data_IF_241297271965
#
_entry.id   IF_241297271965
#
_cell.length_a   1.000
_cell.length_b   1.000
_cell.length_c   1.000
_cell.angle_alpha   90.00
_cell.angle_beta   90.00
_cell.angle_gamma   90.00
#
_symmetry.space_group_name_H-M   'P 1'
#
loop_
_entity.id
_entity.type
_entity.pdbx_description
1 polymer ?
#
# COMPACT_ATOMS: atom_id res chain seq x y z
N UNK A 1 -19.29 -28.04 5.51
CA UNK A 1 -18.15 -28.27 4.84
C UNK A 1 -18.04 -26.49 4.55
N UNK A 2 -16.47 -26.48 4.41
CA UNK A 2 -16.27 -25.03 4.53
C UNK A 2 -17.13 -24.41 2.54
N UNK A 3 -17.12 -23.05 2.77
CA UNK A 3 -17.59 -22.40 1.39
C UNK A 3 -16.83 -21.97 0.73
N UNK A 4 -17.10 -22.42 -0.64
CA UNK A 4 -15.76 -21.83 -1.37
C UNK A 4 -16.20 -20.78 -2.14
N UNK A 5 -15.50 -19.82 -2.43
CA UNK A 5 -16.09 -18.92 -3.00
C UNK A 5 -14.91 -18.67 -4.21
N UNK A 6 -15.59 -18.95 -5.53
CA UNK A 6 -14.44 -18.52 -6.91
C UNK A 6 -14.57 -17.12 -7.17
N UNK A 7 -13.88 -16.72 -8.58
CA UNK A 7 -13.85 -15.53 -9.16
C UNK A 7 -14.99 -14.80 -9.34
N UNK A 8 -16.11 -15.52 -9.67
CA UNK A 8 -17.52 -14.83 -9.83
C UNK A 8 -18.31 -14.60 -8.54
N UNK A 9 -18.01 -15.23 -7.23
CA UNK A 9 -18.63 -15.35 -6.18
C UNK A 9 -17.96 -13.73 -5.85
N UNK A 10 -16.52 -13.98 -5.55
CA UNK A 10 -15.42 -13.10 -5.31
C UNK A 10 -15.76 -11.45 -5.47
N UNK A 11 -16.12 -11.64 -7.36
CA UNK A 11 -16.58 -10.60 -7.84
C UNK A 11 -17.77 -9.63 -7.21
N UNK A 12 -18.53 -10.55 -6.82
CA UNK A 12 -19.93 -9.90 -5.96
C UNK A 12 -19.84 -9.51 -4.56
N UNK A 13 -18.95 -9.73 -3.88
CA UNK A 13 -19.09 -9.49 -2.16
C UNK A 13 -17.38 -9.08 -1.93
N UNK A 14 -16.15 -8.62 -2.87
CA UNK A 14 -15.49 -7.79 -2.73
C UNK A 14 -15.59 -6.38 -4.16
N UNK A 15 -15.25 -5.45 -3.83
CA UNK A 15 -15.29 -4.24 -4.69
C UNK A 15 -14.71 -3.92 -5.76
N UNK A 16 -13.48 -4.47 -5.25
CA UNK A 16 -11.98 -4.99 -5.89
C UNK A 16 -11.86 -5.34 -7.57
N UNK A 17 -11.42 -5.29 -8.54
CA UNK A 17 -11.29 -5.72 -10.03
C UNK A 17 -10.21 -6.10 -10.32
N UNK A 18 -9.85 -6.61 -11.44
CA UNK A 18 -8.46 -6.65 -11.79
C UNK A 18 -7.99 -5.17 -12.60
N UNK A 19 -6.84 -4.89 -12.59
CA UNK A 19 -5.27 -5.26 -12.07
C UNK A 19 -5.43 -5.47 -10.43
N UNK A 20 -5.81 -4.68 -9.60
CA UNK A 20 -6.37 -4.95 -8.42
C UNK A 20 -6.98 -6.12 -7.29
N UNK A 21 -7.60 -7.14 -8.04
CA UNK A 21 -8.02 -8.14 -7.52
C UNK A 21 -6.88 -9.54 -7.49
N UNK A 22 -6.82 -9.43 -5.94
CA UNK A 22 -5.59 -10.00 -5.09
C UNK A 22 -5.46 -11.32 -4.69
N UNK A 23 -6.87 -11.88 -5.12
CA UNK A 23 -7.31 -13.49 -4.24
C UNK A 23 -8.08 -14.11 -5.43
N UNK A 24 -7.78 -15.34 -5.62
CA UNK A 24 -7.82 -16.02 -6.67
C UNK A 24 -9.12 -17.39 -6.19
N UNK A 25 -9.04 -17.69 -5.30
CA UNK A 25 -10.00 -18.67 -4.44
C UNK A 25 -10.08 -18.11 -3.01
N UNK A 26 -11.10 -18.29 -2.19
CA UNK A 26 -11.87 -18.01 -0.85
C UNK A 26 -12.24 -19.15 -0.51
N UNK A 27 -11.71 -19.77 0.97
CA UNK A 27 -12.37 -20.79 1.81
C UNK A 27 -12.85 -20.35 3.05
N UNK A 28 -14.49 -20.15 3.34
CA UNK A 28 -14.58 -19.40 4.97
C UNK A 28 -14.70 -20.64 5.35
N UNK A 29 -14.39 -20.64 6.77
CA UNK A 29 -14.20 -21.78 7.35
C UNK A 29 -16.14 -21.91 8.27
N UNK A 30 -16.40 -22.75 8.46
CA UNK A 30 -17.78 -22.84 9.25
C UNK A 30 -18.55 -22.21 10.20
N UNK A 31 -16.95 -21.99 10.77
CA UNK A 31 -17.63 -20.85 12.00
C UNK A 31 -18.01 -19.27 12.23
N UNK A 32 -17.80 -18.99 10.51
CA UNK A 32 -17.43 -17.35 10.39
C UNK A 32 -16.69 -16.24 11.16
N UNK A 33 -15.76 -17.29 11.50
CA UNK A 33 -14.49 -16.23 12.21
C UNK A 33 -13.42 -16.21 11.22
N UNK A 34 -12.98 -17.04 10.58
CA UNK A 34 -12.00 -17.63 9.27
C UNK A 34 -12.22 -17.62 8.29
N UNK A 35 -11.47 -17.67 7.60
CA UNK A 35 -11.07 -17.61 5.77
C UNK A 35 -9.71 -17.87 5.61
N UNK A 36 -9.39 -18.69 4.50
CA UNK A 36 -8.58 -19.24 3.48
C UNK A 36 -8.55 -18.73 2.45
N UNK A 37 -7.56 -18.12 1.87
CA UNK A 37 -7.26 -17.85 0.48
C UNK A 37 -6.45 -17.85 -0.82
N UNK A 38 -5.89 -18.16 -1.77
CA UNK A 38 -4.84 -18.55 -2.66
C UNK A 38 -4.60 -17.75 -3.59
N UNK A 39 -3.61 -16.48 -3.60
CA UNK A 39 -3.41 -16.08 -5.02
C UNK A 39 -2.40 -16.46 -5.82
N UNK A 40 -2.76 -17.11 -7.10
CA UNK A 40 -1.76 -17.18 -8.00
C UNK A 40 -1.10 -16.25 -8.40
N UNK A 41 0.80 -16.01 -8.12
CA UNK A 41 1.36 -15.08 -8.41
C UNK A 41 2.09 -15.20 -9.83
N UNK A 42 1.63 -14.41 -10.80
CA UNK A 42 1.68 -14.57 -11.94
C UNK A 42 2.61 -13.26 -12.84
N UNK A 43 3.63 -13.67 -13.63
CA UNK A 43 4.63 -12.78 -14.32
C UNK A 43 3.70 -12.28 -14.94
N UNK A 44 2.22 -12.11 -15.71
CA UNK A 44 1.67 -10.95 -16.15
C UNK A 44 1.10 -10.05 -15.52
N UNK A 45 1.11 -10.03 -14.32
CA UNK A 45 0.62 -8.95 -13.56
C UNK A 45 0.94 -8.04 -13.95
N UNK A 46 0.49 -7.12 -14.03
CA UNK A 46 0.89 -5.45 -14.74
C UNK A 46 2.01 -4.88 -13.73
N UNK A 47 1.91 -4.91 -12.46
CA UNK A 47 2.66 -4.35 -11.42
C UNK A 47 3.91 -4.74 -11.59
N UNK A 48 4.44 -5.84 -12.26
CA UNK A 48 5.86 -6.61 -12.12
C UNK A 48 7.27 -5.73 -13.11
N UNK A 49 5.75 -4.74 -14.49
CA UNK A 49 6.64 -3.99 -14.95
C UNK A 49 7.40 -2.76 -14.31
N UNK A 50 6.66 -2.78 -12.93
CA UNK A 50 7.33 -1.50 -12.25
C UNK A 50 7.79 -1.87 -11.06
N UNK A 51 8.34 -3.20 -10.54
CA UNK A 51 8.45 -3.61 -9.38
C UNK A 51 9.03 -5.49 -9.19
N UNK A 52 9.90 -5.19 -9.90
CA UNK A 52 11.39 -4.23 -10.44
C UNK A 52 11.78 -4.90 -11.76
N UNK A 53 11.86 -3.82 -13.03
CA UNK A 53 12.16 -4.54 -14.38
C UNK A 53 13.85 -5.43 -13.40
N UNK A 54 13.85 -6.50 -14.46
CA UNK A 54 15.21 -7.37 -14.33
C UNK A 54 15.14 -8.13 -13.02
N UNK A 55 14.22 -7.70 -12.27
CA UNK A 55 14.39 -8.39 -10.83
C UNK A 55 13.07 -8.17 -10.37
N UNK A 56 11.46 -9.25 -10.63
CA UNK A 56 10.13 -8.78 -10.50
C UNK A 56 9.80 -9.42 -9.05
N UNK A 57 9.75 -8.95 -8.15
CA UNK A 57 9.10 -8.98 -6.96
C UNK A 57 7.82 -8.45 -6.27
N UNK A 58 7.10 -9.61 -5.77
CA UNK A 58 5.30 -8.95 -5.85
C UNK A 58 5.52 -7.51 -4.91
N UNK A 59 5.03 -6.48 -5.21
CA UNK A 59 5.26 -5.64 -3.84
C UNK A 59 4.33 -6.41 -2.21
N UNK A 60 4.69 -5.80 -1.50
CA UNK A 60 4.66 -6.37 -0.28
C UNK A 60 3.23 -5.83 0.26
N UNK A 61 2.83 -4.52 -0.25
CA UNK A 61 1.38 -4.08 0.22
C UNK A 61 0.36 -5.11 -0.52
N UNK A 62 0.82 -5.69 -1.62
CA UNK A 62 -0.38 -6.52 -2.57
C UNK A 62 -0.16 -7.54 -2.00
N UNK A 63 0.34 -8.05 -0.97
CA UNK A 63 -0.30 -9.25 0.01
C UNK A 63 -0.72 -8.93 0.88
N UNK A 64 -0.37 -7.39 1.30
CA UNK A 64 -1.41 -6.97 2.45
C UNK A 64 -2.98 -7.32 1.69
N UNK A 65 -3.29 -6.86 0.09
CA UNK A 65 -4.44 -6.10 -0.26
C UNK A 65 -4.79 -7.35 -0.29
N UNK A 66 -3.92 -8.57 -1.09
CA UNK A 66 -5.15 -9.98 -0.77
C UNK A 66 -5.54 -9.98 1.00
N UNK A 67 -4.72 -10.22 1.81
CA UNK A 67 -5.44 -10.10 3.26
C UNK A 67 -6.31 -9.56 2.94
N UNK A 68 -6.57 -8.56 3.22
CA UNK A 68 -7.54 -7.00 3.31
C UNK A 68 -8.72 -7.76 2.54
N UNK A 69 -8.69 -8.13 1.07
CA UNK A 69 -9.94 -8.40 0.41
C UNK A 69 -10.24 -10.06 0.96
N UNK A 70 -9.34 -10.55 0.95
CA UNK A 70 -10.04 -12.30 2.22
C UNK A 70 -11.08 -11.88 2.99
N UNK A 71 -10.09 -11.19 4.09
CA UNK A 71 -10.92 -10.63 5.30
C UNK A 71 -12.69 -10.02 4.44
N UNK A 72 -12.15 -9.16 3.92
CA UNK A 72 -13.59 -8.05 3.25
C UNK A 72 -14.91 -9.42 2.98
N UNK A 73 -14.57 -10.53 1.93
CA UNK A 73 -15.07 -11.23 1.54
C UNK A 73 -16.18 -12.25 2.74
N UNK A 74 -15.17 -12.36 3.89
CA UNK A 74 -15.14 -13.14 5.25
C UNK A 74 -16.77 -12.24 5.77
N UNK A 75 -16.07 -10.89 5.76
CA UNK A 75 -17.25 -10.36 6.65
C UNK A 75 -18.74 -10.08 5.64
N UNK A 76 -18.56 -9.67 4.82
CA UNK A 76 -19.40 -9.61 3.72
C UNK A 76 -20.77 -10.58 3.28
N UNK A 77 -19.85 -11.93 3.70
CA UNK A 77 -20.66 -13.25 3.74
C UNK A 77 -21.20 -13.61 4.90
N UNK A 78 -20.59 -13.28 5.99
CA UNK A 78 -20.88 -14.01 7.42
C UNK A 78 -20.75 -13.24 8.30
N UNK A 79 -21.39 -12.05 8.03
CA UNK A 79 -21.61 -10.91 8.89
C UNK A 79 -21.76 -9.86 8.88
N UNK A 80 -22.94 -9.64 7.50
CA UNK A 80 -23.46 -8.81 6.76
C UNK A 80 -24.58 -8.86 5.54
N UNK A 81 -25.95 -8.98 6.01
CA UNK A 81 -27.13 -9.38 5.21
C UNK A 81 -26.59 -8.58 4.08
N UNK A 82 -27.63 -9.55 2.79
CA UNK A 82 -27.22 -9.25 1.51
C UNK A 82 -27.89 -8.00 0.96
N UNK A 83 -28.67 -7.55 1.72
CA UNK A 83 -29.53 -6.18 1.44
C UNK A 83 -28.61 -5.02 1.94
N UNK A 84 -27.71 -5.50 3.10
CA UNK A 84 -26.60 -4.42 3.49
C UNK A 84 -25.77 -3.93 2.38
N UNK A 85 -26.32 -1.96 2.61
CA UNK A 85 -25.45 -1.31 1.53
C UNK A 85 -24.09 -0.95 2.15
N UNK A 86 -23.72 -1.61 3.41
CA UNK A 86 -22.27 -1.01 4.26
C UNK A 86 -21.22 -2.04 3.56
N UNK A 87 -20.23 -1.44 3.67
CA UNK A 87 -18.96 -2.17 3.08
C UNK A 87 -17.77 -2.11 3.67
N UNK A 88 -17.12 -3.07 3.95
CA UNK A 88 -15.99 -3.32 4.64
C UNK A 88 -14.78 -1.99 4.52
N UNK A 89 -14.20 -1.62 5.46
CA UNK A 89 -12.97 -0.40 4.35
C UNK A 89 -11.79 -0.83 5.34
N UNK A 90 -10.31 -0.78 5.00
CA UNK A 90 -9.41 -0.54 5.52
C UNK A 90 -9.07 0.33 6.28
N UNK A 91 -9.17 0.67 7.88
CA UNK A 91 -8.65 1.63 8.65
C UNK A 91 -7.18 1.60 9.18
N UNK A 92 -6.83 0.65 9.66
CA UNK A 92 -5.45 0.34 10.02
C UNK A 92 -4.82 -0.77 9.89
N UNK A 93 -3.54 -0.44 9.96
CA UNK A 93 -2.62 -1.69 9.78
C UNK A 93 -1.59 -1.68 10.92
N UNK A 94 -1.46 -3.15 11.40
CA UNK A 94 -0.44 -2.92 12.69
C UNK A 94 -0.08 -3.67 12.74
N UNK A 95 2.21 -3.61 12.75
CA UNK A 95 2.68 -4.94 13.30
C UNK A 95 2.77 -5.90 11.69
N UNK A 96 2.78 -5.11 10.66
CA UNK A 96 2.71 -6.02 9.50
C UNK A 96 4.72 -6.45 9.49
N UNK A 97 4.72 -7.62 9.42
CA UNK A 97 6.03 -8.20 8.99
C UNK A 97 6.04 -8.64 7.29
N UNK A 98 7.06 -8.26 6.33
CA UNK A 98 7.49 -8.54 5.21
C UNK A 98 8.90 -9.48 5.70
N UNK A 99 8.78 -10.99 5.43
CA UNK A 99 9.95 -11.81 6.05
C UNK A 99 10.89 -12.44 4.82
N UNK A 100 9.90 -12.68 3.63
CA UNK A 100 10.67 -12.88 2.01
C UNK A 100 9.69 -12.33 0.88
N UNK A 101 10.71 -12.02 -0.19
CA UNK A 101 10.15 -11.91 -1.27
C UNK A 101 8.85 -13.05 -1.69
N UNK A 102 8.30 -12.57 -2.41
CA UNK A 102 6.93 -12.99 -2.98
C UNK A 102 7.53 -12.87 -4.88
N UNK A 103 7.46 -14.01 -5.27
CA UNK A 103 7.88 -14.37 -6.59
C UNK A 103 6.77 -14.76 -8.15
N UNK A 104 6.88 -14.27 -8.87
CA UNK A 104 6.31 -14.73 -10.34
C UNK A 104 6.26 -16.17 -10.48
N UNK A 105 5.12 -17.36 -10.31
CA UNK A 105 5.07 -18.87 -10.24
C UNK A 105 4.82 -19.21 -8.57
N UNK A 106 4.88 -18.07 -7.37
CA UNK A 106 4.32 -18.60 -6.37
C UNK A 106 2.89 -18.96 -6.08
N UNK A 107 2.75 -19.61 -4.97
CA UNK A 107 1.26 -19.71 -4.44
C UNK A 107 1.02 -19.22 -3.57
N UNK A 108 0.43 -18.30 -3.23
CA UNK A 108 0.57 -17.15 -1.75
C UNK A 108 -0.65 -17.44 -1.37
N UNK A 109 -0.42 -18.12 0.16
CA UNK A 109 -1.46 -19.26 0.90
C UNK A 109 -1.97 -18.32 1.75
N UNK A 110 -3.33 -17.63 2.10
CA UNK A 110 -3.53 -16.15 2.88
C UNK A 110 -4.39 -17.14 3.88
N UNK A 111 -4.12 -16.65 5.28
CA UNK A 111 -5.08 -17.13 6.41
C UNK A 111 -5.13 -15.90 7.08
N UNK A 112 -6.88 -15.46 7.28
CA UNK A 112 -7.65 -14.65 8.24
C UNK A 112 -8.26 -15.19 8.59
N UNK A 113 -7.80 -14.59 10.38
CA UNK A 113 -9.21 -14.87 11.48
C UNK A 113 -9.74 -13.30 12.11
N UNK A 114 -10.84 -13.12 12.06
CA UNK A 114 -11.78 -11.97 12.52
C UNK A 114 -12.36 -12.01 14.13
N UNK A 115 -11.93 -10.35 14.72
CA UNK A 115 -12.47 -10.23 15.76
C UNK A 115 -13.31 -9.15 15.90
N UNK A 116 -14.83 -9.47 16.20
CA UNK A 116 -15.67 -8.32 16.14
C UNK A 116 -14.60 -7.24 16.84
N UNK A 117 -15.27 -6.02 16.75
CA UNK A 117 -14.54 -4.87 17.83
C UNK A 117 -15.64 -3.61 17.31
N UNK A 118 -15.93 -3.02 18.29
CA UNK A 118 -16.84 -1.33 18.10
C UNK A 118 -16.36 -0.75 16.44
N UNK A 119 -17.33 -0.84 15.94
CA UNK A 119 -17.36 0.36 14.28
C UNK A 119 -17.14 -1.36 13.22
N UNK A 120 -16.50 -2.58 13.77
CA UNK A 120 -16.10 -3.20 12.75
C UNK A 120 -15.00 -4.52 13.28
N UNK A 121 -14.15 -4.39 12.52
CA UNK A 121 -13.12 -6.21 12.80
C UNK A 121 -11.76 -5.61 12.98
N UNK A 122 -10.88 -6.25 13.87
CA UNK A 122 -9.48 -6.78 14.36
C UNK A 122 -9.55 -8.03 13.30
N UNK A 123 -8.54 -7.90 12.75
CA UNK A 123 -7.83 -9.31 11.41
C UNK A 123 -6.95 -9.32 12.38
N UNK A 124 -6.55 -10.59 12.03
CA UNK A 124 -5.09 -11.07 12.02
C UNK A 124 -5.05 -12.20 10.54
N UNK A 125 -3.89 -11.49 10.56
CA UNK A 125 -3.57 -12.40 9.08
C UNK A 125 -1.87 -12.42 8.89
N UNK A 126 -2.28 -13.59 7.93
CA UNK A 126 -1.04 -14.53 7.42
C UNK A 126 -0.94 -14.83 6.00
N UNK A 127 0.28 -14.79 5.70
CA UNK A 127 0.75 -15.06 3.90
C UNK A 127 1.79 -15.81 4.07
N UNK A 128 1.94 -17.33 2.99
CA UNK A 128 2.32 -18.39 3.19
C UNK A 128 3.11 -18.71 1.62
N UNK A 129 3.92 -18.93 1.07
CA UNK A 129 4.98 -19.57 0.10
C UNK A 129 5.45 -21.19 0.50
N UNK A 130 4.71 -22.22 -0.06
CA UNK A 130 5.66 -23.53 0.53
C UNK A 130 5.85 -23.63 1.87
N UNK A 131 4.50 -23.14 2.84
CA UNK A 131 4.50 -23.62 3.81
C UNK A 131 5.59 -22.10 4.59
N UNK A 132 6.15 -21.60 4.48
CA UNK A 132 6.94 -20.13 5.09
C UNK A 132 6.15 -19.69 4.66
N UNK A 133 6.00 -18.56 6.56
CA UNK A 133 5.76 -17.31 6.38
C UNK A 133 6.46 -16.48 5.61
N UNK A 134 5.86 -15.76 4.34
CA UNK A 134 6.47 -14.20 3.63
C UNK A 134 5.81 -13.08 4.28
N UNK A 135 4.53 -13.14 4.64
CA UNK A 135 4.39 -11.40 5.12
C UNK A 135 3.23 -12.24 6.51
N UNK A 136 2.77 -11.00 7.46
CA UNK A 136 2.04 -11.35 8.55
C UNK A 136 1.57 -9.49 9.22
N UNK A 137 0.53 -9.97 9.76
CA UNK A 137 0.19 -8.63 10.59
C UNK A 137 -1.05 -8.59 11.26
N UNK A 138 -1.53 -7.31 11.64
CA UNK A 138 -2.96 -7.04 11.87
C UNK A 138 -3.50 -5.86 11.06
N UNK A 139 -4.68 -6.11 10.99
CA UNK A 139 -6.09 -5.05 9.75
C UNK A 139 -6.91 -4.42 10.60
N UNK A 140 -7.01 -3.22 11.21
CA UNK A 140 -8.20 -2.73 12.00
C UNK A 140 -9.26 -2.24 10.09
N UNK A 141 -10.31 -2.95 10.01
CA UNK A 141 -11.88 -3.33 9.29
C UNK A 141 -12.52 -2.48 9.83
N UNK A 142 -13.23 -1.19 9.27
CA UNK A 142 -14.48 -0.86 9.68
C UNK A 142 -15.71 -0.96 8.70
N UNK A 143 -17.17 -1.09 9.36
CA UNK A 143 -18.22 -1.39 8.15
C UNK A 143 -18.48 0.29 7.94
N UNK A 144 -18.92 0.31 7.27
CA UNK A 144 -18.80 2.16 6.30
C UNK A 144 -20.64 2.43 5.34
N UNK A 145 -21.21 3.06 5.57
CA UNK A 145 -21.79 3.20 4.50
C UNK A 145 -21.62 3.77 3.44
N UNK A 146 -22.35 3.00 2.34
CA UNK A 146 -21.99 3.24 0.89
C UNK A 146 -21.43 4.81 0.43
N UNK A 147 -22.19 6.13 1.23
CA UNK A 147 -22.19 7.28 0.60
C UNK A 147 -20.80 7.86 1.49
N UNK A 148 -20.56 7.62 2.29
CA UNK A 148 -19.07 7.77 2.96
C UNK A 148 -17.67 7.65 2.13
N UNK A 149 -18.04 6.30 0.95
CA UNK A 149 -17.02 6.44 0.00
C UNK A 149 -16.76 7.01 -1.28
N UNK A 150 -17.51 8.12 -1.79
CA UNK A 150 -17.87 9.46 -2.35
C UNK A 150 -17.79 10.52 -2.04
N UNK A 151 -16.35 11.10 -1.26
CA UNK A 151 -16.22 12.40 -0.89
C UNK A 151 -16.10 13.30 -2.13
N UNK A 152 -16.65 14.33 -2.65
CA UNK A 152 -16.53 15.15 -3.61
C UNK A 152 -14.47 15.91 -3.59
N UNK A 153 -14.31 16.08 -4.22
CA UNK A 153 -13.00 16.49 -3.61
C UNK A 153 -13.21 18.01 -2.91
N UNK A 154 -12.91 18.55 -2.06
CA UNK A 154 -13.33 19.58 -1.28
C UNK A 154 -12.80 20.49 -2.60
N UNK A 155 -13.45 21.55 -2.05
CA UNK A 155 -13.47 22.91 -2.74
C UNK A 155 -11.90 23.32 -3.65
N UNK A 156 -11.45 23.72 -4.48
CA UNK A 156 -10.29 23.88 -4.81
C UNK A 156 -9.38 24.38 -3.62
N UNK A 157 -8.56 22.97 -3.04
CA UNK A 157 -7.34 23.09 -1.91
C UNK A 157 -6.60 23.98 -2.36
N UNK A 158 -6.19 24.99 -1.60
CA UNK A 158 -5.11 25.65 -1.85
C UNK A 158 -4.04 25.10 -2.16
N UNK A 159 -2.82 25.21 -3.15
CA UNK A 159 -1.72 24.43 -3.48
C UNK A 159 -0.69 24.65 -2.58
N UNK A 160 -0.16 23.00 -1.65
CA UNK A 160 0.57 22.80 -0.87
C UNK A 160 1.50 23.67 -0.37
N UNK A 161 1.36 24.50 1.17
CA UNK A 161 2.01 25.48 1.17
C UNK A 161 3.98 25.40 0.80
N UNK A 162 4.56 24.15 0.88
CA UNK A 162 5.34 23.63 0.20
C UNK A 162 6.16 24.30 -1.41
N UNK A 163 5.09 24.52 -2.25
CA UNK A 163 5.28 24.94 -3.50
C UNK A 163 6.03 26.22 -3.49
N UNK A 164 5.50 27.34 -2.31
CA UNK A 164 5.83 28.19 -2.45
C UNK A 164 7.44 28.62 -2.30
N UNK A 165 7.55 27.80 -0.99
CA UNK A 165 8.68 27.80 -0.28
C UNK A 165 9.92 27.00 -1.03
N UNK A 166 9.22 25.88 -2.07
CA UNK A 166 10.34 25.07 -2.42
C UNK A 166 11.69 25.71 -3.26
N UNK A 167 12.78 25.40 -3.07
CA UNK A 167 14.41 25.10 -3.38
C UNK A 167 14.58 24.69 -4.77
N UNK A 168 14.60 24.89 -6.35
CA UNK A 168 15.03 24.56 -7.36
C UNK A 168 16.16 23.06 -7.54
N UNK A 169 17.20 23.36 -6.16
CA UNK A 169 18.33 22.69 -6.22
C UNK A 169 17.54 21.10 -5.32
N UNK A 170 16.12 21.36 -4.23
CA UNK A 170 15.81 20.13 -3.81
C UNK A 170 14.63 20.07 -4.27
N UNK A 171 14.29 20.23 -5.58
CA UNK A 171 13.14 19.69 -6.25
C UNK A 171 13.26 18.54 -7.47
N UNK A 172 12.64 17.29 -7.48
CA UNK A 172 12.74 16.42 -8.68
C UNK A 172 11.88 16.48 -9.31
N UNK A 173 11.68 16.12 -10.56
CA UNK A 173 10.67 15.12 -11.38
C UNK A 173 10.91 13.93 -11.27
N UNK A 174 9.79 12.98 -12.11
CA UNK A 174 9.28 11.71 -11.62
C UNK A 174 10.91 11.32 -12.82
N UNK A 175 11.72 11.35 -13.26
CA UNK A 175 12.45 11.12 -14.09
C UNK A 175 13.97 11.40 -13.21
N UNK A 176 14.32 12.00 -12.45
CA UNK A 176 15.20 12.32 -11.66
C UNK A 176 14.95 11.10 -10.22
N UNK A 177 13.54 10.48 -9.99
CA UNK A 177 12.95 10.12 -8.98
C UNK A 177 13.49 8.34 -9.69
N UNK A 178 13.19 8.68 -10.28
CA UNK A 178 13.92 6.99 -11.52
C UNK A 178 15.45 6.62 -11.66
N UNK A 179 15.89 7.77 -11.77
CA UNK A 179 17.80 7.31 -11.30
C UNK A 179 17.79 7.01 -9.37
N UNK A 180 17.10 7.29 -8.92
CA UNK A 180 17.38 7.17 -7.62
C UNK A 180 16.77 5.62 -7.11
N UNK A 181 15.50 5.47 -7.24
CA UNK A 181 14.68 4.31 -6.99
C UNK A 181 14.74 3.32 -8.26
N UNK A 182 14.59 1.75 -7.98
CA UNK A 182 14.39 1.21 -9.04
C UNK A 182 12.89 0.94 -10.15
N UNK A 183 11.94 1.55 -8.88
CA UNK A 183 10.11 1.46 -9.58
C UNK A 183 10.12 2.43 -10.77
N UNK A 184 9.00 1.56 -11.79
CA UNK A 184 8.40 2.53 -12.87
C UNK A 184 6.96 1.62 -12.94
N UNK A 185 6.90 2.65 -14.09
CA UNK A 185 5.14 2.27 -14.39
C UNK A 185 4.97 1.03 -14.36
N UNK A 186 3.92 0.44 -14.16
CA UNK A 186 3.00 1.44 -13.52
C UNK A 186 2.84 1.61 -11.69
N UNK A 187 4.16 0.57 -10.73
CA UNK A 187 4.42 0.82 -10.08
C UNK A 187 4.88 1.75 -8.97
N UNK A 188 5.38 3.44 -9.77
CA UNK A 188 6.12 4.12 -9.55
C UNK A 188 5.03 5.16 -8.60
N UNK A 189 4.63 5.01 -7.61
CA UNK A 189 4.04 5.83 -7.06
C UNK A 189 4.14 7.61 -6.98
N UNK A 190 5.37 8.38 -7.19
CA UNK A 190 5.73 9.37 -6.90
C UNK A 190 6.10 9.89 -8.50
N UNK A 191 4.80 10.97 -8.01
CA UNK A 191 5.44 11.85 -9.44
C UNK A 191 5.87 13.28 -9.12
N UNK A 192 6.46 13.66 -7.93
CA UNK A 192 7.62 14.95 -7.79
C UNK A 192 8.16 14.86 -6.38
N UNK A 193 9.13 15.29 -6.20
CA UNK A 193 9.50 15.79 -4.90
C UNK A 193 9.61 16.87 -4.75
N UNK A 194 9.20 17.71 -3.79
CA UNK A 194 9.51 19.12 -3.07
C UNK A 194 10.35 19.70 -2.71
N UNK A 195 10.66 19.44 -2.07
CA UNK A 195 11.97 19.05 -1.13
C UNK A 195 12.33 17.69 -0.22
N UNK A 196 13.47 17.67 -0.08
CA UNK A 196 14.49 16.83 0.32
C UNK A 196 15.39 17.41 0.81
N UNK A 197 15.95 16.85 2.11
CA UNK A 197 17.08 16.97 2.62
C UNK A 197 18.41 16.36 2.92
N UNK A 198 19.18 16.56 2.65
CA UNK A 198 20.70 15.76 3.05
C UNK A 198 20.50 15.64 5.03
N UNK A 199 20.58 16.51 5.55
CA UNK A 199 20.18 16.51 7.15
C UNK A 199 19.27 15.75 7.34
N UNK A 200 19.47 15.05 7.88
CA UNK A 200 18.00 14.19 8.36
C UNK A 200 18.01 14.56 10.21
N UNK A 201 18.92 15.38 11.27
CA UNK A 201 18.89 15.57 11.86
C UNK A 201 17.84 16.97 12.57
N UNK A 202 18.02 17.85 11.61
CA UNK A 202 16.68 18.63 11.71
C UNK A 202 15.30 18.64 12.02
N UNK A 203 14.56 19.39 12.94
CA UNK A 203 13.12 19.61 13.07
C UNK A 203 12.63 19.59 11.54
N UNK A 204 11.65 18.23 11.56
CA UNK A 204 10.04 18.65 10.34
C UNK A 204 10.56 17.70 8.92
N UNK A 205 9.71 17.53 7.93
CA UNK A 205 9.82 16.70 7.59
C UNK A 205 11.35 16.52 6.24
N UNK A 206 11.98 15.35 6.09
CA UNK A 206 13.51 15.85 5.60
C UNK A 206 12.64 15.59 3.73
N UNK A 207 11.47 15.18 3.50
CA UNK A 207 11.12 14.95 2.22
C UNK A 207 9.79 15.28 2.18
N UNK A 208 9.34 16.11 1.32
CA UNK A 208 8.30 16.03 0.68
C UNK A 208 8.06 15.69 -0.42
N UNK A 209 7.00 15.06 -0.80
CA UNK A 209 6.76 14.06 -2.39
C UNK A 209 5.17 14.70 -2.56
N UNK A 210 4.94 14.44 -3.59
CA UNK A 210 3.53 14.45 -4.25
C UNK A 210 3.33 13.70 -5.22
N UNK A 211 1.95 12.80 -5.10
CA UNK A 211 1.73 11.65 -6.11
C UNK A 211 0.46 12.62 -6.52
N UNK A 212 -0.37 12.96 -7.48
CA UNK A 212 -1.42 13.14 -8.78
C UNK A 212 -2.29 11.71 -8.53
N UNK A 213 -3.32 12.02 -8.14
CA UNK A 213 -4.24 10.94 -8.34
C UNK A 213 -5.33 11.31 -9.45
N UNK A 214 -5.20 10.07 -10.04
CA UNK A 214 -6.12 9.98 -11.59
C UNK A 214 -6.62 8.68 -11.61
N UNK A 215 -8.05 9.41 -12.40
CA UNK A 215 -9.37 8.01 -12.69
C UNK A 215 -8.62 7.21 -14.19
N UNK A 216 -7.01 7.64 -14.42
CA UNK A 216 -6.57 6.64 -15.28
C UNK A 216 -5.41 5.65 -15.05
N UNK A 217 -4.97 5.80 -14.23
CA UNK A 217 -4.50 4.53 -12.98
C UNK A 217 -4.79 3.54 -13.19
N UNK A 218 -3.94 2.51 -13.56
CA UNK A 218 -4.30 1.30 -13.69
C UNK A 218 -4.96 0.47 -12.21
N UNK A 219 -4.59 0.93 -11.24
CA UNK A 219 -5.05 0.57 -9.87
C UNK A 219 -6.44 1.48 -9.65
N UNK A 220 -6.58 2.86 -9.80
CA UNK A 220 -8.02 3.30 -9.98
C UNK A 220 -9.05 2.78 -10.64
N UNK A 221 -8.91 2.12 -11.76
CA UNK A 221 -9.76 1.70 -12.31
C UNK A 221 -10.30 0.42 -12.15
N UNK A 222 -9.80 -0.19 -10.87
CA UNK A 222 -9.85 -1.32 -10.29
C UNK A 222 -10.97 -1.28 -9.38
N UNK A 223 -11.15 -0.04 -8.69
CA UNK A 223 -11.99 -0.07 -7.59
C UNK A 223 -13.27 0.74 -7.82
N UNK A 224 -14.57 0.32 -6.93
CA UNK A 224 -15.84 1.40 -7.08
C UNK A 224 -16.26 1.21 -6.01
N UNK A 225 -16.53 2.83 -5.38
CA UNK A 225 -15.82 3.76 -6.25
C UNK A 225 -14.49 3.73 -5.97
N UNK A 226 -13.67 4.74 -7.09
CA UNK A 226 -12.66 5.29 -7.20
C UNK A 226 -12.16 5.81 -6.03
N UNK A 227 -11.17 4.86 -5.12
CA UNK A 227 -10.73 6.01 -4.29
C UNK A 227 -9.05 4.99 -4.49
N UNK A 228 -7.80 5.62 -4.04
CA UNK A 228 -6.71 5.26 -3.76
C UNK A 228 -6.63 4.67 -2.42
N UNK A 229 -6.35 2.93 -2.53
CA UNK A 229 -6.35 2.08 -0.89
C UNK A 229 -5.32 2.45 -0.30
N UNK A 230 -5.53 1.79 1.12
CA UNK A 230 -4.53 2.39 2.03
C UNK A 230 -3.17 1.65 1.64
N UNK A 231 -3.12 0.38 1.57
CA UNK A 231 -2.16 -0.41 0.93
C UNK A 231 -1.02 0.19 -0.14
N UNK A 232 -1.98 1.12 -1.17
CA UNK A 232 -0.97 2.02 -1.99
C UNK A 232 -0.82 2.93 -1.18
N UNK A 233 -1.54 3.99 -0.31
CA UNK A 233 -0.71 5.23 0.68
C UNK A 233 0.65 4.49 1.05
N UNK A 234 0.72 3.11 1.38
CA UNK A 234 1.51 3.07 2.41
C UNK A 234 3.11 2.66 1.22
N UNK A 235 2.44 2.67 0.00
CA UNK A 235 3.94 2.49 -1.03
C UNK A 235 3.96 3.76 -1.38
N UNK A 236 3.03 4.36 -1.23
CA UNK A 236 4.13 5.82 -2.03
C UNK A 236 4.35 6.62 -1.29
N UNK A 237 4.17 5.91 0.24
CA UNK A 237 4.86 6.64 1.20
C UNK A 237 6.57 6.12 1.53
N UNK A 238 6.57 4.46 1.34
CA UNK A 238 7.74 3.97 1.50
C UNK A 238 8.99 4.49 -0.09
N UNK A 239 7.86 4.16 -1.05
CA UNK A 239 9.04 5.20 -2.21
C UNK A 239 9.22 6.48 -1.75
N UNK A 240 8.75 7.39 -1.24
CA UNK A 240 8.75 8.73 -0.98
C UNK A 240 10.54 8.59 -0.12
N UNK A 241 10.09 7.61 0.86
CA UNK A 241 11.08 7.41 2.28
C UNK A 241 12.45 7.19 1.47
N UNK A 242 12.21 6.01 0.69
CA UNK A 242 13.76 5.24 -0.21
C UNK A 242 14.35 6.58 -0.87
N UNK A 243 13.29 7.58 -1.77
CA UNK A 243 14.52 8.26 -2.65
C UNK A 243 14.89 9.31 -1.42
N UNK A 244 14.82 9.33 -0.09
CA UNK A 244 15.41 10.52 1.04
C UNK A 244 16.87 9.48 0.84
N UNK A 245 16.23 8.08 1.55
CA UNK A 245 17.28 7.26 1.93
C UNK A 245 18.61 7.35 1.37
N UNK A 246 17.99 6.96 -0.03
CA UNK A 246 19.27 6.34 -1.38
C UNK A 246 19.71 8.01 -2.01
N UNK A 247 19.53 9.02 -2.00
CA UNK A 247 19.75 10.28 -2.27
C UNK A 247 21.51 10.45 -1.04
N UNK A 248 21.27 9.97 0.03
CA UNK A 248 22.90 10.41 0.42
C UNK A 248 23.81 9.88 -0.17
N UNK A 249 25.25 10.57 0.20
CA UNK A 249 26.00 10.13 -0.36
C UNK A 249 26.70 8.66 -0.28
N UNK A 250 27.04 8.23 -0.49
CA UNK A 250 27.31 6.48 -0.41
C UNK A 250 26.71 4.83 -0.32
N UNK A 251 24.79 5.64 -0.82
CA UNK A 251 24.21 4.98 -1.10
C UNK A 251 23.84 4.75 -2.70
N UNK A 252 24.72 4.87 -3.66
CA UNK A 252 24.47 5.14 -4.92
C UNK A 252 23.91 3.68 -5.11
N UNK A 253 24.83 2.52 -4.72
CA UNK A 253 24.82 1.04 -5.57
C UNK A 253 23.51 0.10 -4.32
N UNK A 254 22.76 1.26 -3.74
CA UNK A 254 22.04 0.49 -2.81
C UNK A 254 20.73 0.71 -3.70
N UNK A 255 19.75 -0.71 -3.05
CA UNK A 255 18.31 -0.65 -3.19
C UNK A 255 17.69 -0.60 -1.75
N UNK A 256 16.24 -0.44 -1.45
CA UNK A 256 15.54 -0.11 -0.56
C UNK A 256 14.78 -1.12 -0.43
N UNK A 257 14.90 -2.26 0.97
CA UNK A 257 13.79 -2.97 1.34
C UNK A 257 13.20 -3.15 2.34
N UNK A 258 11.66 -3.04 2.05
CA UNK A 258 10.63 -2.74 3.23
C UNK A 258 10.37 -4.21 3.74
N UNK A 259 10.99 -3.64 4.94
CA UNK A 259 11.19 -4.63 6.15
C UNK A 259 9.53 -4.79 7.09
N UNK A 260 8.94 -3.67 7.68
CA UNK A 260 7.92 -3.47 8.13
C UNK A 260 6.92 -2.76 8.31
N UNK A 261 5.22 -2.66 8.71
CA UNK A 261 4.81 -1.39 8.88
C UNK A 261 4.54 -1.35 10.33
N UNK A 262 4.86 -0.41 11.21
CA UNK A 262 4.43 -0.71 12.77
C UNK A 262 3.48 -0.29 12.91
N UNK A 263 3.42 0.87 12.42
CA UNK A 263 1.20 0.81 12.38
C UNK A 263 1.26 1.30 10.68
N UNK A 264 -0.02 1.71 10.53
CA UNK A 264 -0.59 2.57 9.63
C UNK A 264 -2.11 3.04 9.84
N UNK A 265 -2.77 4.07 9.70
CA UNK A 265 -4.18 4.83 9.61
C UNK A 265 -4.71 5.40 8.72
N UNK A 266 -6.04 4.67 8.52
CA UNK A 266 -6.40 5.70 7.09
C UNK A 266 -8.23 6.48 7.05
N UNK A 267 -7.78 7.99 7.09
CA UNK A 267 -9.19 8.12 7.44
C UNK A 267 -9.82 8.96 6.52
N UNK A 268 -9.67 9.25 5.48
CA UNK A 268 -10.44 9.94 4.79
C UNK A 268 -9.69 8.87 3.29
N UNK A 269 -11.11 8.83 2.37
CA UNK A 269 -10.75 8.44 0.76
C UNK A 269 -10.06 9.84 0.10
N UNK A 270 -9.30 9.38 -0.93
CA UNK A 270 -8.49 9.72 -1.57
C UNK A 270 -8.66 9.14 -3.29
N UNK A 271 -9.33 10.22 -3.94
CA UNK A 271 -10.00 10.03 -5.32
C UNK A 271 -9.41 11.15 -6.25
N UNK A 272 -10.00 10.93 -7.69
CA UNK A 272 -9.47 11.18 -8.86
C UNK A 272 -9.66 12.62 -8.95
N UNK A 273 -8.42 13.49 -9.21
CA UNK A 273 -8.67 14.23 -9.04
C UNK A 273 -7.53 15.09 -8.02
N UNK A 274 -7.40 14.61 -6.58
CA UNK A 274 -7.02 15.08 -5.78
C UNK A 274 -5.17 14.92 -6.03
N UNK A 275 -4.39 15.84 -5.23
CA UNK A 275 -2.80 15.34 -5.04
C UNK A 275 -2.48 15.12 -3.60
N UNK A 276 -2.18 14.10 -3.82
CA UNK A 276 -1.25 13.52 -2.22
C UNK A 276 0.00 14.17 -1.97
N UNK A 277 -0.06 14.78 -0.76
CA UNK A 277 1.38 15.18 -0.08
C UNK A 277 1.87 14.22 0.42
N UNK A 278 2.97 14.05 0.66
CA UNK A 278 3.56 13.34 1.81
C UNK A 278 5.16 13.98 2.31
N UNK A 279 4.78 14.06 3.46
CA UNK A 279 5.86 14.35 4.55
C UNK A 279 6.55 13.52 5.03
N UNK A 280 7.57 13.41 4.85
CA UNK A 280 8.56 12.29 5.56
C UNK A 280 9.31 12.72 6.53
N UNK A 281 9.63 12.24 7.54
CA UNK A 281 10.80 12.10 8.81
C UNK A 281 11.10 10.87 8.48
N UNK A 282 12.68 10.56 8.72
CA UNK A 282 13.55 9.74 8.35
C UNK A 282 14.59 9.59 9.42
N UNK A 283 14.19 8.83 10.18
CA UNK A 283 15.64 8.27 11.33
C UNK A 283 16.52 7.22 10.90
N UNK A 284 17.75 7.81 10.48
CA UNK A 284 18.89 7.03 10.18
C UNK A 284 19.33 6.11 11.10
N UNK A 285 19.67 4.90 10.71
CA UNK A 285 20.04 4.12 11.75
C UNK A 285 21.45 3.11 10.88
N UNK A 286 22.34 3.66 9.92
CA UNK A 286 22.89 3.60 9.16
C UNK A 286 21.86 2.21 7.98
N UNK A 287 22.89 1.02 8.16
CA UNK A 287 21.77 0.27 6.96
C UNK A 287 20.40 0.22 7.21
N UNK A 288 19.94 0.50 8.05
CA UNK A 288 18.38 0.58 8.19
C UNK A 288 18.13 2.02 9.12
N UNK A 289 16.65 1.69 8.65
CA UNK A 289 16.14 3.01 9.04
C UNK A 289 14.34 3.31 9.55
N UNK A 290 13.96 4.46 10.19
CA UNK A 290 12.91 4.15 10.20
C UNK A 290 12.17 5.65 9.15
N UNK A 291 10.89 5.56 8.93
CA UNK A 291 10.64 6.84 7.80
C UNK A 291 8.99 6.79 8.77
N UNK A 292 8.29 7.59 9.38
CA UNK A 292 7.35 8.32 9.63
C UNK A 292 6.79 9.65 8.90
N UNK A 293 5.63 8.82 8.14
CA UNK A 293 4.87 9.54 6.90
C UNK A 293 3.63 10.33 7.57
N UNK A 294 2.82 11.61 7.26
CA UNK A 294 1.95 12.25 7.00
C UNK A 294 1.44 12.41 5.44
N UNK A 295 0.13 12.18 5.49
CA UNK A 295 -0.10 12.21 3.99
C UNK A 295 -1.15 12.96 4.13
N UNK A 296 -1.21 14.04 3.41
CA UNK A 296 -2.16 15.13 3.22
C UNK A 296 -3.11 15.35 1.67
N UNK A 297 -4.60 15.66 1.86
CA UNK A 297 -4.78 16.20 0.58
C UNK A 297 -5.45 17.93 0.39
N UNK A 298 -4.71 18.65 -0.34
CA UNK A 298 -4.15 19.78 0.08
C UNK A 298 -4.66 20.07 1.93
N UNK A 299 -5.16 20.44 2.66
CA UNK A 299 -4.80 20.71 4.56
C UNK A 299 -5.23 19.89 5.32
N UNK A 300 -5.83 18.71 4.82
CA UNK A 300 -6.63 17.68 5.51
C UNK A 300 -5.66 16.28 5.50
N UNK A 301 -5.19 15.68 6.62
CA UNK A 301 -4.57 14.78 7.20
C UNK A 301 -5.26 13.60 6.70
N UNK A 302 -4.71 12.41 5.78
CA UNK A 302 -6.02 11.52 5.01
C UNK A 302 -5.33 10.24 5.58
N UNK A 303 -3.88 10.14 5.82
CA UNK A 303 -3.75 9.26 6.19
C UNK A 303 -2.10 9.07 7.49
N UNK A 304 -1.63 8.36 8.07
CA UNK A 304 -0.07 8.29 8.63
C UNK A 304 0.13 6.83 9.04
N UNK A 305 1.82 7.07 8.84
CA UNK A 305 2.26 5.36 8.77
C UNK A 305 3.90 5.62 9.20
N UNK A 306 4.01 4.52 10.12
CA UNK A 306 5.77 4.51 10.45
C UNK A 306 5.94 2.75 10.11
N UNK A 307 7.27 3.52 9.16
CA UNK A 307 7.80 1.93 8.18
C UNK A 307 8.81 1.97 8.78
N UNK A 308 9.22 0.81 8.48
CA UNK A 308 11.08 0.31 8.60
C UNK A 308 11.67 0.05 7.16
N UNK A 309 12.59 0.06 6.90
CA UNK A 309 13.34 -0.19 5.68
C UNK A 309 15.36 -0.54 5.99
N UNK A 310 15.24 -1.35 5.27
CA UNK A 310 16.87 -2.18 5.44
C UNK A 310 17.47 -1.41 3.90
N UNK A 311 18.48 -1.21 3.81
CA UNK A 311 19.21 -0.41 2.34
C UNK A 311 20.60 -1.51 2.23
N UNK A 312 19.89 -2.69 1.13
CA UNK A 312 21.23 -3.67 0.75
C UNK A 312 21.31 -3.65 -0.96
N UNK A 313 23.15 -3.78 -0.58
CA UNK A 313 23.33 -4.23 -1.96
C UNK A 313 22.62 -4.01 -3.34
N UNK A 314 22.58 -3.78 -3.82
CA UNK A 314 22.11 -4.36 -5.65
C UNK A 314 22.84 -5.15 -5.87
N UNK A 315 22.11 -6.52 -6.46
CA UNK A 315 22.58 -7.70 -6.72
C UNK A 315 22.84 -7.19 -8.46
N UNK A 316 24.19 -6.81 -8.51
CA UNK A 316 25.06 -7.06 -10.16
C UNK A 316 24.33 -8.12 -10.84
N UNK A 317 23.05 -7.87 -11.90
CA UNK A 317 23.17 -9.18 -12.53
C UNK A 317 24.16 -9.51 -13.36
N UNK A 318 24.90 -10.47 -13.08
CA UNK A 318 25.48 -12.04 -13.53
C UNK A 318 25.63 -11.79 -15.42
N UNK A 319 26.17 -10.99 -16.16
CA UNK A 319 25.93 -11.57 -17.36
C UNK A 319 26.15 -12.66 -17.79
#
# INVERSE_FOLDING_TARGET
MSRILGYNDILRVISARPPLLMVDRIELAEDGTSAKATKCVSMDEQFFQGHFPGGPIMPGVLQIAAMYQTACALIREEHLDASDARFPRLCSMNRIKFRKPVFPGDLLQLEVAITPCDGGFSVKAKGEVDGQTVSQGNLGIEVVDSDDACICPDALVAPPKYFADAKPETVMGTLGVMQIIPHRYPFLLIDKVIKISDDLTGPGPHLVGLKNVTGNEPFMRSMTPPALPGYLQVEAAAQAACVTALSKPGNEDLIGYFMSIDSASFEHPIVPGDQLVMEMILTDRGRFGIAEGTLFVGGRRVSHSVLKFALVEREQETE
#
